data_IF_615270267298
#
_entry.id   IF_615270267298
#
_cell.length_a   1.000
_cell.length_b   1.000
_cell.length_c   1.000
_cell.angle_alpha   90.00
_cell.angle_beta   90.00
_cell.angle_gamma   90.00
#
_symmetry.space_group_name_H-M   'P 1'
#
loop_
_entity.id
_entity.type
_entity.pdbx_description
1 polymer ?
#
# COMPACT_ATOMS: atom_id res chain seq x y z
N UNK A 1 12.20 13.98 -38.83
CA UNK A 1 11.64 15.29 -38.56
C UNK A 1 10.28 14.78 -39.73
N UNK A 2 8.68 14.40 -39.40
CA UNK A 2 8.42 15.00 -37.73
C UNK A 2 7.05 13.80 -37.81
N UNK A 3 6.05 14.25 -36.31
CA UNK A 3 4.91 13.28 -35.91
C UNK A 3 4.16 13.66 -36.97
N UNK A 4 2.98 12.62 -36.98
CA UNK A 4 1.78 12.71 -36.89
C UNK A 4 0.93 11.55 -36.66
N UNK A 5 -0.38 11.95 -35.97
CA UNK A 5 -1.07 10.87 -34.55
C UNK A 5 -1.43 9.46 -35.25
N UNK A 6 -1.00 8.73 -34.63
CA UNK A 6 -2.00 7.32 -34.86
C UNK A 6 -2.93 7.44 -33.56
N UNK A 7 -4.40 7.53 -34.14
CA UNK A 7 -5.77 7.77 -33.56
C UNK A 7 -5.53 6.75 -32.43
N UNK A 8 -5.92 6.80 -30.99
CA UNK A 8 -5.85 5.69 -29.91
C UNK A 8 -7.36 5.18 -30.16
N UNK A 9 -7.73 3.85 -30.33
CA UNK A 9 -8.99 3.27 -30.19
C UNK A 9 -10.00 3.35 -29.22
N UNK A 10 -11.03 4.00 -29.42
CA UNK A 10 -12.12 4.05 -28.52
C UNK A 10 -11.88 3.52 -26.65
N UNK A 11 -12.29 4.17 -25.77
CA UNK A 11 -12.72 4.15 -24.22
C UNK A 11 -13.58 3.31 -24.72
N UNK A 12 -12.98 1.62 -24.48
CA UNK A 12 -14.04 0.57 -23.98
C UNK A 12 -13.58 0.89 -22.85
N UNK A 13 -14.29 1.06 -21.53
CA UNK A 13 -14.02 1.00 -20.34
C UNK A 13 -14.35 -0.47 -20.18
N UNK A 14 -12.96 -1.41 -19.88
CA UNK A 14 -12.52 -2.20 -20.20
C UNK A 14 -13.55 -3.28 -18.53
N UNK A 15 -14.72 -2.90 -18.12
CA UNK A 15 -15.27 -3.58 -17.39
C UNK A 15 -15.55 -5.28 -17.08
N UNK A 16 -13.70 -5.62 -16.92
CA UNK A 16 -13.26 -6.77 -16.68
C UNK A 16 -13.42 -6.87 -15.36
N UNK A 17 -14.64 -6.94 -14.97
CA UNK A 17 -14.89 -7.46 -13.28
C UNK A 17 -14.37 -8.64 -13.37
N UNK A 18 -12.87 -8.75 -12.69
CA UNK A 18 -11.54 -10.00 -12.80
C UNK A 18 -11.76 -10.88 -11.45
N UNK A 19 -12.90 -12.31 -12.20
CA UNK A 19 -13.60 -13.11 -11.54
C UNK A 19 -11.57 -13.88 -11.15
N UNK A 20 -11.59 -14.12 -10.06
CA UNK A 20 -10.93 -14.63 -9.51
C UNK A 20 -9.20 -14.13 -9.39
N UNK A 21 -9.13 -12.88 -9.22
CA UNK A 21 -7.66 -11.91 -8.71
C UNK A 21 -7.65 -11.80 -6.98
N UNK A 22 -6.66 -12.14 -6.70
CA UNK A 22 -6.38 -12.71 -4.69
C UNK A 22 -5.99 -11.48 -4.45
N UNK A 23 -7.10 -10.54 -3.65
CA UNK A 23 -6.78 -9.10 -2.46
C UNK A 23 -4.78 -9.38 -2.55
N UNK A 24 -4.19 -8.65 -2.64
CA UNK A 24 -2.53 -8.05 -2.15
C UNK A 24 -2.81 -6.88 -1.60
N UNK A 25 -1.61 -6.52 -0.90
CA UNK A 25 -1.54 -5.48 0.20
C UNK A 25 -0.06 -5.24 -0.25
N UNK A 26 0.55 -4.17 -0.46
CA UNK A 26 1.73 -3.47 -0.26
C UNK A 26 1.73 -2.09 0.05
N UNK A 27 2.82 -1.85 0.30
CA UNK A 27 3.35 -0.28 0.57
C UNK A 27 4.56 0.51 0.43
N UNK A 28 4.92 1.38 0.43
CA UNK A 28 5.82 2.10 -0.03
C UNK A 28 5.86 3.67 0.87
N UNK A 29 7.26 4.03 0.94
CA UNK A 29 7.37 5.71 1.48
C UNK A 29 7.46 6.30 0.46
N UNK A 30 6.62 7.41 0.63
CA UNK A 30 6.44 8.66 -0.40
C UNK A 30 7.99 9.01 -1.18
N UNK A 31 8.60 9.06 -2.27
CA UNK A 31 9.58 9.57 -2.94
C UNK A 31 10.52 8.35 -2.76
N UNK A 32 10.24 7.20 -2.62
CA UNK A 32 11.41 6.17 -2.56
C UNK A 32 10.86 5.06 -3.51
N UNK A 33 11.63 4.13 -3.82
CA UNK A 33 11.60 3.16 -4.72
C UNK A 33 10.32 2.21 -3.98
N UNK A 34 9.11 1.90 -5.02
CA UNK A 34 8.16 1.45 -4.39
C UNK A 34 8.78 -0.46 -4.20
N UNK A 35 9.39 -1.24 -5.12
CA UNK A 35 10.04 -2.31 -4.89
C UNK A 35 11.01 -2.59 -3.84
N UNK A 36 11.39 -1.35 -2.83
CA UNK A 36 12.74 -1.54 -1.91
C UNK A 36 11.96 -2.32 -0.97
N UNK A 37 12.43 -3.67 -0.78
CA UNK A 37 12.10 -4.73 0.45
C UNK A 37 12.87 -3.77 1.76
N UNK A 38 14.02 -2.88 1.37
CA UNK A 38 14.40 -2.37 2.77
C UNK A 38 14.59 -0.49 2.01
N UNK A 39 14.16 0.52 2.97
CA UNK A 39 14.36 1.59 2.77
C UNK A 39 14.98 2.39 3.92
N UNK A 40 16.38 3.42 3.33
CA UNK A 40 16.98 4.14 3.88
C UNK A 40 16.58 5.29 4.33
N UNK A 41 16.16 5.76 5.45
CA UNK A 41 15.79 7.07 6.17
C UNK A 41 16.72 7.63 7.31
N UNK A 42 16.58 9.37 7.29
CA UNK A 42 17.30 9.87 8.37
C UNK A 42 16.36 10.28 9.70
N UNK A 43 16.80 9.89 10.97
CA UNK A 43 16.35 10.31 11.84
C UNK A 43 15.44 11.43 11.89
N UNK A 44 14.68 11.67 12.81
CA UNK A 44 13.74 13.14 13.23
C UNK A 44 13.07 13.94 12.13
N UNK A 45 13.41 13.31 10.82
CA UNK A 45 12.29 13.95 9.62
C UNK A 45 10.86 12.85 10.01
N UNK A 46 9.81 13.54 9.57
CA UNK A 46 8.64 12.50 8.99
C UNK A 46 8.78 12.23 7.56
N UNK A 47 8.20 11.29 7.23
CA UNK A 47 7.93 10.27 6.14
C UNK A 47 6.11 9.87 6.60
N UNK A 48 6.21 10.14 5.14
CA UNK A 48 4.47 9.27 4.49
C UNK A 48 4.92 7.85 4.06
N UNK A 49 4.06 6.82 4.45
CA UNK A 49 3.89 5.50 4.26
C UNK A 49 2.40 5.79 3.32
N UNK A 50 2.68 4.97 2.08
CA UNK A 50 1.12 4.43 1.18
C UNK A 50 0.86 3.06 0.82
N UNK A 51 0.07 2.84 1.20
CA UNK A 51 -0.58 1.32 0.71
C UNK A 51 -0.68 0.66 -0.47
N UNK A 52 -0.61 0.78 -1.25
CA UNK A 52 -1.31 -0.43 -2.53
C UNK A 52 -1.94 -1.18 -2.41
N UNK A 53 -3.10 -1.08 -3.11
CA UNK A 53 -3.93 -2.24 -2.55
C UNK A 53 -4.95 -2.68 -3.77
N UNK A 54 -4.67 -4.10 -4.30
CA UNK A 54 -5.76 -4.42 -5.31
C UNK A 54 -6.85 -5.22 -5.39
N UNK A 55 -7.50 -5.59 -5.31
CA UNK A 55 -8.86 -6.66 -6.12
C UNK A 55 -9.41 -7.02 -4.64
N UNK A 56 -10.04 -5.35 -3.65
CA UNK A 56 -10.76 -5.84 -2.45
C UNK A 56 -11.84 -4.95 -2.51
N UNK A 57 -12.65 -5.96 -1.74
CA UNK A 57 -14.45 -5.64 -1.14
C UNK A 57 -14.55 -4.53 -0.67
N UNK A 58 -15.80 -3.58 -0.44
CA UNK A 58 -16.09 -2.49 -0.20
C UNK A 58 -15.79 -2.07 1.68
N UNK A 59 -15.79 -3.42 2.23
CA UNK A 59 -15.17 -3.14 3.66
C UNK A 59 -13.31 -3.58 3.91
N UNK A 60 -13.30 -2.40 4.54
CA UNK A 60 -11.60 -2.84 4.95
C UNK A 60 -11.20 -2.23 5.87
N UNK A 61 -10.55 -2.87 6.85
CA UNK A 61 -9.39 -2.37 8.10
C UNK A 61 -8.15 -2.19 7.63
N UNK A 62 -7.42 -1.22 8.19
CA UNK A 62 -5.52 -0.93 7.93
C UNK A 62 -5.44 -0.76 9.09
N UNK A 63 -4.18 -1.96 9.66
CA UNK A 63 -3.75 -2.32 11.15
C UNK A 63 -2.01 -1.99 10.70
N UNK A 64 -1.92 -0.83 11.17
CA UNK A 64 -0.11 -0.46 11.04
C UNK A 64 0.49 -1.06 12.16
N UNK A 65 1.55 -1.42 11.99
CA UNK A 65 2.36 -2.25 12.88
C UNK A 65 3.87 -1.44 12.71
N UNK A 66 4.38 -0.53 13.31
CA UNK A 66 5.92 0.60 12.90
C UNK A 66 7.04 0.52 14.46
N UNK A 67 7.50 -0.36 14.03
CA UNK A 67 8.94 -0.34 15.23
C UNK A 67 9.50 0.81 15.34
N UNK A 68 9.65 1.65 16.55
CA UNK A 68 10.52 2.75 16.34
C UNK A 68 9.63 4.38 16.42
N UNK A 69 8.35 3.83 15.67
CA UNK A 69 7.58 5.24 15.17
C UNK A 69 6.29 5.12 15.69
N UNK A 70 5.22 6.18 15.83
CA UNK A 70 3.91 6.15 16.09
C UNK A 70 3.18 6.44 14.69
N UNK A 71 2.52 5.73 14.55
CA UNK A 71 1.81 6.63 12.97
C UNK A 71 0.60 7.43 13.33
N UNK A 72 0.49 8.48 12.85
CA UNK A 72 -0.68 9.71 13.16
C UNK A 72 -1.61 9.40 12.88
N UNK A 73 -2.26 8.36 11.79
CA UNK A 73 -3.06 7.65 11.74
C UNK A 73 -3.55 5.96 11.37
N UNK A 74 -3.60 5.58 12.47
CA UNK A 74 -3.55 4.51 12.15
C UNK A 74 -5.04 3.97 12.33
N UNK A 75 -5.26 2.79 10.99
CA UNK A 75 -6.72 3.31 10.20
C UNK A 75 -6.97 3.36 9.15
N UNK A 76 -6.18 4.26 8.65
CA UNK A 76 -6.24 4.43 6.97
C UNK A 76 -5.01 3.87 5.99
N UNK A 77 -5.59 4.17 4.78
CA UNK A 77 -4.55 3.57 3.79
C UNK A 77 -3.13 4.05 3.61
N UNK A 78 -3.30 5.63 4.56
CA UNK A 78 -1.61 6.13 4.47
C UNK A 78 -1.37 6.09 5.82
N UNK A 79 -0.01 6.16 6.16
CA UNK A 79 0.37 7.00 8.01
C UNK A 79 1.42 7.81 7.51
N UNK A 80 1.68 8.58 8.11
CA UNK A 80 2.56 9.75 8.34
C UNK A 80 3.77 9.29 9.81
N UNK A 81 5.20 8.62 9.90
CA UNK A 81 5.75 8.65 10.61
C UNK A 81 6.84 9.01 10.99
N UNK A 82 7.55 9.19 12.18
CA UNK A 82 8.62 9.38 12.18
C UNK A 82 9.51 9.07 13.23
N UNK A 83 10.53 8.62 12.89
CA UNK A 83 11.82 7.70 13.72
C UNK A 83 12.43 8.51 14.52
N UNK A 84 12.53 8.49 15.79
CA UNK A 84 13.27 9.26 16.29
C UNK A 84 15.14 8.79 16.56
N UNK A 85 15.01 7.48 16.47
CA UNK A 85 16.61 6.88 16.81
C UNK A 85 17.02 6.04 15.61
N UNK A 86 18.23 5.91 15.70
CA UNK A 86 19.04 5.16 14.21
C UNK A 86 18.74 3.90 14.66
N UNK A 87 19.15 2.66 13.74
CA UNK A 87 18.50 1.61 13.55
C UNK A 87 17.88 1.20 12.46
N UNK A 88 17.45 -0.63 12.58
CA UNK A 88 16.82 -1.13 12.34
C UNK A 88 15.24 -1.83 12.41
N UNK A 89 14.24 -1.27 11.62
CA UNK A 89 13.03 -1.04 12.24
C UNK A 89 12.21 -1.43 11.20
N UNK A 90 11.02 -2.93 11.84
CA UNK A 90 10.21 -3.62 10.95
C UNK A 90 9.04 -2.34 10.88
N UNK A 91 8.43 -2.28 9.69
CA UNK A 91 7.38 -1.79 9.39
C UNK A 91 6.01 -3.14 8.69
N UNK A 92 4.81 -3.12 9.58
CA UNK A 92 4.02 -4.35 9.04
C UNK A 92 2.66 -3.20 8.52
N UNK A 93 2.07 -3.82 7.71
CA UNK A 93 0.64 -3.39 7.21
C UNK A 93 -0.15 -4.71 7.22
N UNK A 94 -1.16 -4.82 8.68
CA UNK A 94 -2.17 -5.95 8.13
C UNK A 94 -3.17 -5.27 7.48
N UNK A 95 -3.91 -5.87 6.33
CA UNK A 95 -5.33 -5.77 5.84
C UNK A 95 -6.41 -6.44 5.97
N UNK A 96 -7.33 -6.24 6.84
CA UNK A 96 -8.69 -7.23 6.85
C UNK A 96 -9.57 -6.82 5.87
N UNK A 97 -10.23 -7.72 5.39
CA UNK A 97 -10.97 -7.51 4.31
C UNK A 97 -12.01 -8.21 4.54
N UNK A 98 -13.35 -7.89 4.62
CA UNK A 98 -15.11 -8.61 4.84
C UNK A 98 -15.63 -7.86 3.72
N UNK A 99 -16.51 -9.00 3.55
CA UNK A 99 -17.98 -9.17 2.56
C UNK A 99 -18.72 -9.03 3.24
N UNK A 100 -20.13 -7.63 2.83
CA UNK A 100 -21.08 -7.40 3.36
C UNK A 100 -22.18 -7.65 2.02
N UNK A 101 -22.79 -8.86 1.87
CA UNK A 101 -24.23 -9.11 0.75
C UNK A 101 -23.52 -9.87 -0.05
N UNK A 102 -24.31 -10.94 -0.69
CA UNK A 102 -24.18 -11.85 -2.25
C UNK A 102 -24.13 -11.03 -3.37
N UNK A 103 -23.48 -10.64 -3.97
CA UNK A 103 -23.69 -10.23 -5.34
C UNK A 103 -22.19 -9.69 -5.95
N UNK A 104 -20.82 -9.51 -5.35
CA UNK A 104 -19.61 -8.99 -5.67
C UNK A 104 -18.35 -10.31 -5.43
N UNK A 105 -17.62 -10.25 -6.55
CA UNK A 105 -16.96 -10.97 -7.37
C UNK A 105 -15.46 -11.17 -7.00
N UNK A 106 -15.39 -10.58 -5.35
CA UNK A 106 -14.23 -10.40 -4.97
C UNK A 106 -13.65 -11.42 -3.91
N UNK A 107 -12.77 -12.21 -4.67
CA UNK A 107 -12.55 -13.55 -3.89
C UNK A 107 -11.80 -13.93 -2.93
N UNK A 108 -11.77 -13.04 -1.88
CA UNK A 108 -10.95 -13.14 -0.83
C UNK A 108 -10.83 -11.93 0.14
N UNK A 109 -12.11 -12.45 0.90
CA UNK A 109 -11.83 -12.18 2.60
C UNK A 109 -10.80 -12.58 3.46
N UNK A 110 -10.66 -12.08 4.24
CA UNK A 110 -9.55 -12.25 4.95
C UNK A 110 -8.09 -11.34 5.35
N UNK A 111 -7.23 -12.09 5.84
CA UNK A 111 -5.88 -11.42 5.82
C UNK A 111 -4.94 -11.20 4.70
N UNK A 112 -4.33 -9.70 4.48
CA UNK A 112 -3.54 -9.80 3.98
C UNK A 112 -2.47 -9.15 4.67
N UNK A 113 -0.80 -9.69 4.65
CA UNK A 113 0.10 -8.48 5.42
C UNK A 113 0.94 -8.37 4.61
N UNK A 114 1.78 -7.50 4.83
CA UNK A 114 3.07 -7.13 4.12
C UNK A 114 4.29 -6.69 5.11
N UNK A 115 5.01 -7.29 5.11
CA UNK A 115 6.43 -6.74 6.09
C UNK A 115 7.59 -5.86 5.17
N UNK A 116 8.17 -4.78 5.17
CA UNK A 116 8.88 -4.31 5.35
C UNK A 116 10.14 -3.56 5.80
N UNK A 117 11.47 -3.78 5.76
CA UNK A 117 12.38 -3.37 6.71
C UNK A 117 12.61 -1.80 6.29
N UNK A 118 13.23 -0.81 7.49
CA UNK A 118 13.74 0.57 7.31
C UNK A 118 14.57 0.38 7.92
N UNK A 119 15.78 1.07 7.08
CA UNK A 119 17.14 1.20 8.04
C UNK A 119 17.19 3.19 8.27
N UNK A 120 17.15 2.83 9.36
CA UNK A 120 17.36 4.87 9.64
C UNK A 120 18.80 5.25 10.57
N UNK A 121 19.21 5.97 9.64
CA UNK A 121 20.70 6.86 10.21
C UNK A 121 20.61 8.03 10.48
N UNK A 122 21.40 8.76 10.77
CA UNK A 122 21.50 9.88 11.31
C UNK A 122 21.38 10.75 10.19
#
# INVERSE_FOLDING_TARGET
>A
MTNDQKKRPNNEVNTNKQVGQTAYVDFYFEGFDTDAKQVTLKAGKEYKIISVIGNICENREFLWTIWGATPTSPGTPSAKVKFRTVGVFTVELILRTSHVGGGSVCSSNGEKRKVNYVRVVK
#
